data_IF_849011442809
#
_entry.id   IF_849011442809
#
_cell.length_a   1.000
_cell.length_b   1.000
_cell.length_c   1.000
_cell.angle_alpha   90.00
_cell.angle_beta   90.00
_cell.angle_gamma   90.00
#
_symmetry.space_group_name_H-M   'P 1'
#
loop_
_entity.id
_entity.type
_entity.pdbx_description
1 polymer ?
#
# COMPACT_ATOMS: atom_id res chain seq x y z
N UNK A 1 10.81 9.13 4.33
CA UNK A 1 9.75 9.66 3.91
C UNK A 1 8.90 8.38 3.19
N UNK A 2 7.63 8.33 3.79
CA UNK A 2 6.47 7.27 3.48
C UNK A 2 5.26 7.52 3.15
N UNK A 3 4.31 7.11 2.09
CA UNK A 3 3.14 7.56 2.06
C UNK A 3 2.29 5.89 2.52
N UNK A 4 1.58 5.83 3.54
CA UNK A 4 1.12 4.55 4.00
C UNK A 4 -0.31 4.82 4.17
N UNK A 5 -1.20 3.93 3.46
CA UNK A 5 -2.18 3.20 4.38
C UNK A 5 -2.57 1.97 5.01
N UNK A 6 -3.56 2.09 5.98
CA UNK A 6 -3.71 0.91 6.70
C UNK A 6 -4.79 0.08 6.68
N UNK A 7 -4.91 -0.82 6.15
CA UNK A 7 -6.29 -1.62 5.93
C UNK A 7 -6.79 -2.48 6.90
N UNK A 8 -8.02 -2.81 7.42
CA UNK A 8 -8.19 -2.80 8.71
C UNK A 8 -8.64 -4.67 7.96
N UNK A 9 -7.99 -5.34 8.81
CA UNK A 9 -7.99 -6.86 9.04
C UNK A 9 -9.43 -7.82 8.29
N UNK A 10 -10.62 -6.89 8.97
CA UNK A 10 -11.85 -7.30 8.60
C UNK A 10 -12.07 -7.22 7.08
N UNK A 11 -11.47 -6.19 6.26
CA UNK A 11 -11.33 -6.15 5.16
C UNK A 11 -10.61 -7.22 4.32
N UNK A 12 -9.60 -7.85 4.49
CA UNK A 12 -8.65 -9.06 4.38
C UNK A 12 -8.46 -10.13 4.53
N UNK A 13 -9.67 -10.15 5.38
CA UNK A 13 -9.66 -11.58 6.71
C UNK A 13 -9.76 -13.11 5.44
N UNK A 14 -10.75 -12.54 3.75
CA UNK A 14 -11.28 -13.58 2.99
C UNK A 14 -9.54 -14.09 2.21
N UNK A 15 -8.97 -13.22 2.26
CA UNK A 15 -7.36 -13.37 1.65
C UNK A 15 -6.56 -14.67 2.24
N UNK A 16 -7.03 -14.85 3.19
CA UNK A 16 -6.53 -16.42 4.14
C UNK A 16 -4.90 -16.60 4.26
N UNK A 17 -4.60 -14.86 4.46
CA UNK A 17 -2.61 -14.69 4.43
C UNK A 17 -2.39 -15.30 5.63
N UNK A 18 -1.00 -16.10 6.01
CA UNK A 18 -0.56 -16.68 6.74
C UNK A 18 -1.17 -18.43 7.00
N UNK A 19 -1.94 -18.81 6.05
CA UNK A 19 -1.69 -20.17 5.68
C UNK A 19 -1.75 -20.92 4.44
N UNK A 20 -1.95 -22.10 3.70
CA UNK A 20 -1.23 -22.94 2.74
C UNK A 20 -2.71 -22.34 1.26
N UNK A 21 -3.53 -21.37 2.05
CA UNK A 21 -4.53 -21.16 0.84
C UNK A 21 -4.36 -19.74 1.06
N UNK A 22 -3.89 -18.83 0.70
CA UNK A 22 -3.21 -17.79 0.61
C UNK A 22 -3.04 -17.21 -0.77
N UNK A 23 -4.39 -16.32 -0.59
CA UNK A 23 -4.78 -15.65 -2.00
C UNK A 23 -3.90 -14.56 -2.29
N UNK A 24 -3.67 -14.69 -3.88
CA UNK A 24 -2.54 -13.62 -4.51
C UNK A 24 -3.96 -12.41 -4.74
N UNK A 25 -3.19 -10.77 -4.39
CA UNK A 25 -4.18 -9.64 -4.68
C UNK A 25 -3.57 -9.29 -5.86
N UNK A 26 -4.16 -8.18 -6.36
CA UNK A 26 -3.75 -7.06 -7.23
C UNK A 26 -3.66 -6.01 -6.82
N UNK A 27 -2.78 -5.29 -6.84
CA UNK A 27 -3.04 -3.57 -6.57
C UNK A 27 -2.70 -3.01 -7.86
N UNK A 28 -3.50 -2.00 -8.14
CA UNK A 28 -3.60 -0.92 -8.92
C UNK A 28 -3.99 0.68 -8.85
N UNK A 29 -3.45 1.50 -9.34
CA UNK A 29 -3.24 3.06 -9.42
C UNK A 29 -2.57 3.88 -9.83
N UNK A 30 -2.98 5.30 -10.11
CA UNK A 30 -2.39 6.13 -10.71
C UNK A 30 -1.32 6.71 -9.98
N UNK A 31 -0.31 7.23 -10.99
CA UNK A 31 1.20 7.64 -9.94
C UNK A 31 1.13 8.78 -10.74
N UNK A 32 2.13 9.75 -10.30
CA UNK A 32 2.66 11.03 -10.98
C UNK A 32 4.22 10.93 -9.98
N UNK A 33 5.12 11.41 -10.40
CA UNK A 33 6.29 11.50 -10.12
C UNK A 33 7.03 12.70 -11.02
N UNK A 34 7.63 13.59 -10.04
CA UNK A 34 8.72 14.76 -10.99
C UNK A 34 9.68 14.03 -11.39
N UNK A 35 10.25 12.65 -10.98
CA UNK A 35 11.26 11.70 -11.52
C UNK A 35 10.76 10.56 -11.82
N UNK A 36 11.14 10.46 -13.34
CA UNK A 36 11.22 8.89 -13.67
C UNK A 36 12.59 7.75 -13.39
N UNK A 37 12.00 6.79 -13.38
CA UNK A 37 12.56 5.74 -13.07
C UNK A 37 12.54 4.82 -12.56
N UNK A 38 12.62 3.93 -11.55
CA UNK A 38 12.00 2.45 -10.61
C UNK A 38 11.35 3.10 -9.02
N UNK A 39 10.60 3.19 -8.79
CA UNK A 39 9.92 3.41 -8.09
C UNK A 39 9.32 2.29 -7.02
N UNK A 40 9.23 2.09 -5.49
CA UNK A 40 8.51 1.13 -5.21
C UNK A 40 8.03 1.79 -3.50
N UNK A 41 7.21 0.41 -3.24
CA UNK A 41 6.36 0.03 -2.10
C UNK A 41 6.56 -1.37 -1.74
N UNK A 42 5.91 -1.18 0.00
CA UNK A 42 5.94 -2.36 0.07
C UNK A 42 4.66 -3.21 0.88
N UNK A 43 4.24 -4.23 0.95
CA UNK A 43 2.82 -4.93 1.59
C UNK A 43 3.63 -5.40 3.16
N UNK A 44 2.95 -4.28 4.52
CA UNK A 44 3.41 -5.16 6.03
C UNK A 44 2.12 -5.49 6.28
N UNK A 45 2.59 -6.84 7.39
CA UNK A 45 1.52 -7.01 8.30
C UNK A 45 1.20 -6.14 9.62
N UNK A 46 0.74 -5.91 10.15
CA UNK A 46 0.64 -5.09 11.45
C UNK A 46 1.61 -5.23 12.23
N UNK A 47 2.50 -6.29 12.72
CA UNK A 47 3.71 -6.20 13.20
C UNK A 47 5.15 -5.94 12.67
N UNK A 48 4.65 -5.60 10.92
CA UNK A 48 5.67 -5.54 10.66
C UNK A 48 7.16 -5.83 10.59
N UNK A 49 7.00 -7.35 10.97
CA UNK A 49 7.63 -8.67 10.99
C UNK A 49 7.27 -9.89 9.42
N UNK A 50 6.69 -9.05 8.80
CA UNK A 50 6.73 -9.67 7.40
C UNK A 50 6.32 -8.46 6.21
N UNK A 51 6.87 -8.97 5.29
CA UNK A 51 7.13 -7.55 4.06
C UNK A 51 7.29 -8.01 2.98
N UNK A 52 6.70 -7.37 1.57
CA UNK A 52 6.76 -8.01 0.54
C UNK A 52 7.24 -6.40 -0.27
N UNK A 53 8.25 -5.86 -0.13
CA UNK A 53 8.97 -5.04 -1.21
C UNK A 53 8.59 -5.32 -2.65
N UNK A 54 8.44 -4.42 -3.40
CA UNK A 54 8.11 -4.65 -4.95
C UNK A 54 8.54 -3.13 -5.81
N UNK A 55 8.56 -3.12 -7.20
CA UNK A 55 8.86 -2.18 -7.64
C UNK A 55 8.27 -2.00 -8.77
N UNK A 56 8.22 -0.72 -9.15
CA UNK A 56 7.16 -0.29 -10.24
C UNK A 56 7.98 0.94 -11.08
N UNK A 57 8.06 1.00 -12.32
CA UNK A 57 8.60 1.80 -13.19
C UNK A 57 7.77 3.24 -13.75
N UNK A 58 8.42 4.33 -13.37
CA UNK A 58 7.57 5.54 -13.78
C UNK A 58 8.84 6.03 -15.05
N UNK A 59 8.39 5.51 -16.04
CA UNK A 59 8.94 5.71 -17.33
C UNK A 59 9.22 7.31 -18.14
N UNK A 60 8.35 8.04 -17.58
CA UNK A 60 8.43 9.26 -18.27
C UNK A 60 7.71 10.46 -16.75
N UNK A 61 8.87 11.41 -16.44
CA UNK A 61 8.70 12.46 -15.11
C UNK A 61 7.62 13.44 -15.83
N UNK A 62 6.65 13.70 -15.24
CA UNK A 62 5.78 14.65 -15.22
C UNK A 62 4.58 14.02 -16.12
N UNK A 63 4.53 12.84 -15.80
CA UNK A 63 3.10 12.40 -16.64
C UNK A 63 2.45 11.40 -15.39
N UNK A 64 0.95 11.19 -15.51
CA UNK A 64 0.09 10.19 -15.15
C UNK A 64 0.60 9.07 -15.41
N UNK A 65 0.52 8.00 -14.54
CA UNK A 65 0.91 6.94 -15.42
C UNK A 65 -0.01 5.97 -14.53
N UNK A 66 -0.58 4.67 -15.44
CA UNK A 66 -1.45 3.36 -14.35
C UNK A 66 -0.27 2.61 -13.94
N UNK A 67 -0.25 1.85 -12.62
CA UNK A 67 0.47 0.72 -12.35
C UNK A 67 -0.62 -0.51 -11.93
N UNK A 68 0.32 -1.46 -12.53
CA UNK A 68 -0.87 -2.68 -12.15
C UNK A 68 0.07 -3.70 -11.13
N UNK A 69 0.25 -4.16 -10.20
CA UNK A 69 0.97 -5.09 -9.40
C UNK A 69 0.13 -6.21 -9.13
N UNK A 70 0.54 -7.73 -9.20
CA UNK A 70 0.15 -8.65 -8.70
C UNK A 70 1.33 -9.43 -7.42
N UNK A 71 0.72 -9.43 -6.21
CA UNK A 71 1.78 -10.13 -5.00
C UNK A 71 0.80 -11.48 -4.66
N UNK A 72 1.37 -12.58 -4.71
CA UNK A 72 1.02 -13.58 -4.21
C UNK A 72 1.23 -13.44 -2.74
N UNK A 73 0.07 -14.22 -2.22
CA UNK A 73 -0.70 -14.83 -1.06
C UNK A 73 0.98 -14.93 0.06
N UNK A 74 0.72 -14.35 0.91
CA UNK A 74 2.18 -14.53 1.87
C UNK A 74 1.29 -16.21 2.80
N UNK A 75 1.98 -17.21 3.05
CA UNK A 75 1.19 -18.25 3.28
C UNK A 75 2.10 -18.50 4.68
N UNK A 76 2.59 -17.88 4.95
CA UNK A 76 3.19 -17.63 6.26
C UNK A 76 3.14 -16.11 7.26
N UNK A 77 3.32 -16.44 8.63
CA UNK A 77 3.37 -15.11 9.52
C UNK A 77 2.27 -14.84 10.13
N UNK A 78 1.63 -13.68 10.40
CA UNK A 78 0.66 -13.84 11.50
C UNK A 78 0.03 -12.79 11.08
N UNK A 79 -1.56 -12.81 10.27
CA UNK A 79 -1.64 -11.43 9.85
C UNK A 79 -3.58 -11.28 10.43
N UNK A 80 -3.87 -10.62 10.87
CA UNK A 80 -5.02 -10.10 11.73
C UNK A 80 -6.35 -10.13 10.90
N UNK A 81 -7.22 -10.76 11.26
CA UNK A 81 -8.84 -10.85 10.35
C UNK A 81 -9.75 -10.27 11.38
N UNK A 82 -9.17 -9.20 12.23
CA UNK A 82 -10.43 -8.39 13.01
C UNK A 82 -10.10 -6.84 12.49
N UNK A 83 -10.34 -5.82 13.83
CA UNK A 83 -10.03 -4.49 13.59
C UNK A 83 -9.12 -3.69 13.75
N UNK A 84 -7.98 -4.94 13.97
CA UNK A 84 -6.38 -4.09 13.86
C UNK A 84 -5.82 -3.89 12.10
N UNK A 85 -5.27 -3.77 11.79
CA UNK A 85 -4.20 -3.42 10.67
C UNK A 85 -3.94 -5.10 9.88
N UNK A 86 -5.27 -5.41 9.24
CA UNK A 86 -4.36 -6.51 8.11
C UNK A 86 -3.23 -6.23 7.40
N UNK A 87 -3.44 -5.46 6.33
CA UNK A 87 -2.51 -4.99 5.63
C UNK A 87 -2.29 -3.66 5.62
N UNK A 88 -1.05 -3.40 5.50
CA UNK A 88 -0.37 -1.75 5.42
C UNK A 88 0.56 -1.77 3.92
N UNK A 89 -0.18 -1.18 3.40
CA UNK A 89 0.66 -0.87 2.34
C UNK A 89 1.62 0.65 2.59
N UNK A 90 2.61 0.92 2.04
CA UNK A 90 3.96 1.89 2.16
C UNK A 90 4.33 2.19 0.77
N UNK A 91 4.49 3.82 0.35
CA UNK A 91 5.42 3.66 -0.65
C UNK A 91 6.23 4.27 -0.38
N UNK A 92 7.31 4.02 -0.90
CA UNK A 92 9.01 4.54 -0.37
C UNK A 92 9.50 5.86 -1.67
N UNK A 93 9.33 6.70 -0.50
CA UNK A 93 9.32 8.36 -0.79
C UNK A 93 11.22 8.74 -0.54
N UNK A 94 11.65 7.85 0.29
CA UNK A 94 12.96 8.33 0.56
C UNK A 94 13.16 7.59 2.18
N UNK A 95 13.05 6.01 2.36
CA UNK A 95 13.63 5.47 3.16
C UNK A 95 15.11 4.67 3.27
N UNK A 96 16.06 4.76 4.43
CA UNK A 96 17.77 4.70 4.65
C UNK A 96 17.86 2.61 3.72
N UNK A 97 18.86 3.06 3.81
CA UNK A 97 19.27 1.51 3.32
C UNK A 97 19.02 0.49 4.25
N UNK A 98 19.20 1.08 5.56
CA UNK A 98 18.86 -0.11 6.75
C UNK A 98 17.76 -0.82 6.42
N UNK A 99 16.48 -0.80 5.78
CA UNK A 99 15.67 -1.08 5.80
C UNK A 99 15.14 -2.06 4.25
N UNK A 100 16.12 -1.68 3.63
CA UNK A 100 16.09 -2.30 2.28
C UNK A 100 16.12 -3.84 2.15
N UNK A 101 15.07 -4.36 1.51
CA UNK A 101 15.49 -5.98 1.15
C UNK A 101 14.98 -6.19 -0.37
N UNK A 102 14.64 -7.52 -0.20
CA UNK A 102 14.73 -8.33 -1.67
C UNK A 102 13.81 -8.03 -2.56
N UNK A 103 13.57 -7.48 -3.34
CA UNK A 103 12.34 -6.93 -4.22
C UNK A 103 11.38 -8.09 -4.74
N UNK A 104 10.30 -8.27 -4.84
CA UNK A 104 9.29 -9.46 -5.00
C UNK A 104 9.36 -10.43 -4.20
N UNK A 105 9.68 -10.59 -3.32
CA UNK A 105 9.69 -11.58 -2.34
C UNK A 105 9.04 -11.46 -0.74
N UNK A 106 8.05 -12.35 -0.31
CA UNK A 106 7.90 -12.48 1.09
C UNK A 106 8.94 -12.77 2.11
N UNK A 107 9.31 -11.82 2.76
CA UNK A 107 10.67 -11.60 3.63
C UNK A 107 10.29 -11.92 5.48
N UNK A 108 10.78 -12.25 6.11
CA UNK A 108 10.31 -11.53 7.48
C UNK A 108 11.40 -10.19 8.10
N UNK A 109 10.67 -9.71 8.92
CA UNK A 109 11.31 -8.24 8.74
C UNK A 109 10.14 -7.15 8.57
N UNK A 110 10.69 -5.79 8.69
CA UNK A 110 10.27 -4.30 8.29
C UNK A 110 11.36 -3.96 6.73
N UNK A 111 10.68 -4.44 5.60
CA UNK A 111 11.95 -4.20 4.74
C UNK A 111 11.47 -3.87 3.82
N UNK A 112 11.59 -2.02 2.75
CA UNK A 112 11.25 -1.68 1.38
C UNK A 112 11.90 -2.02 0.65
N UNK A 113 11.59 -1.75 -0.71
CA UNK A 113 12.51 -2.16 -2.10
C UNK A 113 14.01 -1.32 -1.95
N UNK A 114 14.91 -1.91 -2.61
CA UNK A 114 16.00 -1.85 -2.78
C UNK A 114 16.25 -0.71 -4.36
N UNK A 115 17.66 -0.44 -4.44
CA UNK A 115 16.99 0.10 -5.72
C UNK A 115 16.21 1.04 -6.34
N UNK A 116 15.99 1.74 -5.47
CA UNK A 116 14.79 2.40 -6.25
C UNK A 116 15.18 3.94 -5.88
N UNK A 117 14.48 5.07 -6.90
CA UNK A 117 14.23 6.04 -6.65
C UNK A 117 13.91 7.14 -5.09
N UNK A 118 14.10 7.90 -4.83
CA UNK A 118 13.11 8.82 -3.66
C UNK A 118 13.10 10.20 -3.72
N UNK A 119 11.64 10.22 -4.59
CA UNK A 119 11.25 11.06 -4.98
C UNK A 119 11.12 12.57 -4.32
N UNK A 120 10.94 12.55 -3.04
CA UNK A 120 10.85 13.42 -1.83
C UNK A 120 12.20 13.67 -1.21
N UNK A 121 13.01 12.24 -1.12
CA UNK A 121 14.31 12.58 -0.25
C UNK A 121 15.17 13.04 -1.06
N UNK A 122 15.29 13.22 -2.20
CA UNK A 122 16.74 13.25 -3.01
C UNK A 122 16.49 14.41 -3.34
N UNK A 123 15.68 15.51 -3.86
CA UNK A 123 15.36 16.26 -4.72
C UNK A 123 14.51 17.06 -4.62
N UNK A 124 13.98 16.73 -3.65
CA UNK A 124 12.50 18.33 -3.99
C UNK A 124 11.58 17.80 -4.64
N UNK A 125 11.33 16.78 -5.17
CA UNK A 125 10.65 16.38 -5.99
C UNK A 125 9.41 16.03 -5.56
N UNK A 126 7.90 16.17 -6.25
CA UNK A 126 6.54 15.32 -6.37
C UNK A 126 6.29 14.57 -6.57
N UNK A 127 5.66 13.84 -5.71
CA UNK A 127 4.81 12.60 -5.85
C UNK A 127 3.44 12.87 -5.44
N UNK A 128 2.61 11.80 -6.59
CA UNK A 128 1.05 12.16 -6.14
C UNK A 128 0.62 11.04 -6.79
N UNK A 129 -0.67 10.52 -5.75
CA UNK A 129 -1.32 9.45 -5.88
C UNK A 129 -2.61 8.98 -6.15
N UNK A 130 -3.87 8.71 -7.55
CA UNK A 130 -4.69 8.36 -7.07
C UNK A 130 -5.21 7.27 -7.43
N UNK A 131 -6.84 6.92 -7.52
CA UNK A 131 -7.18 5.64 -7.67
C UNK A 131 -6.57 4.57 -7.22
N UNK A 132 -6.05 4.33 -6.02
CA UNK A 132 -5.50 2.92 -5.05
C UNK A 132 -6.85 2.31 -5.28
N UNK A 133 -6.41 0.90 -5.85
CA UNK A 133 -7.54 -0.08 -5.52
C UNK A 133 -6.76 -1.83 -5.36
N UNK A 134 -7.23 -1.65 -4.44
CA UNK A 134 -6.55 -3.57 -3.87
C UNK A 134 -7.68 -4.57 -4.27
N UNK A 135 -7.58 -5.69 -4.23
CA UNK A 135 -8.78 -6.49 -5.24
C UNK A 135 -7.72 -8.14 -4.81
N UNK A 136 -9.33 -8.91 -4.17
CA UNK A 136 -8.32 -10.37 -4.52
C UNK A 136 -8.37 -11.04 -5.82
N UNK A 137 -7.41 -11.54 -6.53
CA UNK A 137 -7.04 -12.05 -7.20
C UNK A 137 -5.51 -11.90 -7.94
N UNK A 138 -5.31 -11.93 -9.76
CA UNK A 138 -3.95 -11.75 -9.99
C UNK A 138 -4.40 -10.76 -11.32
N UNK A 139 -5.71 -9.88 -11.53
CA UNK A 139 -6.30 -9.13 -12.53
C UNK A 139 -6.29 -7.58 -11.66
N UNK A 140 -6.61 -6.72 -11.91
CA UNK A 140 -6.75 -5.48 -12.21
C UNK A 140 -8.40 -5.62 -12.46
N UNK A 141 -9.69 -4.98 -12.30
CA UNK A 141 -10.38 -4.81 -12.86
C UNK A 141 -10.30 -2.93 -13.25
N UNK A 142 -11.90 -2.57 -13.55
CA UNK A 142 -12.27 -1.03 -13.98
C UNK A 142 -12.33 -0.57 -12.32
N UNK A 143 -11.29 1.16 -11.65
CA UNK A 143 -11.78 1.51 -10.70
C UNK A 143 -13.23 1.85 -10.14
N UNK A 144 -13.36 0.96 -8.84
CA UNK A 144 -14.68 1.08 -8.10
C UNK A 144 -15.10 2.44 -8.11
N UNK A 145 -16.55 3.35 -8.43
CA UNK A 145 -16.39 4.20 -7.86
C UNK A 145 -17.65 4.04 -7.23
N UNK A 146 -17.43 4.44 -6.31
CA UNK A 146 -18.94 4.76 -4.66
C UNK A 146 -19.47 5.76 -4.87
N UNK A 147 -20.83 5.74 -5.05
CA UNK A 147 -21.70 6.79 -4.64
C UNK A 147 -20.93 7.56 -3.29
N UNK A 148 -21.31 8.88 -3.32
CA UNK A 148 -20.17 9.96 -2.45
C UNK A 148 -21.10 9.64 -0.91
N UNK A 149 -22.02 9.17 -0.22
CA UNK A 149 -22.67 9.24 0.63
C UNK A 149 -22.28 7.70 0.99
N UNK A 150 -21.78 6.92 0.46
CA UNK A 150 -21.54 6.12 0.63
C UNK A 150 -19.97 5.59 1.50
N UNK A 151 -19.49 6.48 0.42
CA UNK A 151 -17.46 6.70 0.86
C UNK A 151 -17.88 7.13 1.98
N UNK A 152 -18.59 8.76 2.29
CA UNK A 152 -18.07 9.27 3.40
C UNK A 152 -18.27 8.52 4.41
N UNK A 153 -20.30 7.88 4.13
CA UNK A 153 -19.93 6.72 5.64
C UNK A 153 -19.00 5.41 6.11
N UNK A 154 -18.07 5.10 5.27
CA UNK A 154 -17.38 4.37 5.65
C UNK A 154 -16.10 5.11 5.87
N UNK A 155 -15.74 6.19 5.25
CA UNK A 155 -14.23 7.53 5.78
C UNK A 155 -15.13 7.49 7.65
N UNK A 156 -16.21 8.01 8.10
CA UNK A 156 -16.59 8.05 9.27
C UNK A 156 -16.33 7.08 10.08
N UNK A 157 -16.39 5.53 9.52
CA UNK A 157 -15.70 4.71 10.31
C UNK A 157 -14.28 4.87 11.49
N UNK A 158 -13.26 5.92 10.36
CA UNK A 158 -12.09 5.65 10.85
C UNK A 158 -11.75 7.15 10.79
N UNK A 159 -12.64 8.40 10.95
CA UNK A 159 -12.20 9.74 10.98
C UNK A 159 -13.63 10.16 11.43
N UNK A 160 -14.00 11.24 12.25
CA UNK A 160 -14.92 11.57 12.78
C UNK A 160 -14.50 13.21 13.20
N UNK A 161 -15.35 14.14 12.42
CA UNK A 161 -14.96 15.58 12.75
C UNK A 161 -15.22 15.67 14.55
N UNK A 162 -14.50 16.04 15.07
CA UNK A 162 -15.01 16.48 17.03
C UNK A 162 -14.76 18.19 16.98
N UNK A 163 -16.36 18.36 17.08
CA UNK A 163 -16.70 19.51 17.50
C UNK A 163 -15.63 20.49 17.71
N UNK A 164 -15.07 21.47 16.91
CA UNK A 164 -14.11 22.52 17.17
C UNK A 164 -12.49 22.11 16.59
N UNK A 165 -13.31 21.37 15.23
CA UNK A 165 -11.39 21.55 14.39
C UNK A 165 -10.64 20.07 14.66
N UNK A 166 -11.04 19.57 15.63
CA UNK A 166 -9.56 18.37 15.82
C UNK A 166 -10.50 17.00 15.05
N UNK A 167 -9.63 16.28 14.48
CA UNK A 167 -9.78 15.12 13.99
C UNK A 167 -9.60 13.80 15.06
N UNK A 168 -10.75 13.57 15.53
CA UNK A 168 -10.18 12.19 16.43
C UNK A 168 -10.38 10.98 15.33
N UNK A 169 -9.43 10.08 16.28
CA UNK A 169 -9.62 8.76 15.63
C UNK A 169 -10.57 8.17 16.45
N UNK A 170 -11.76 7.48 15.37
CA UNK A 170 -12.58 6.68 16.11
C UNK A 170 -12.03 5.20 15.99
N UNK A 171 -11.81 4.66 17.03
CA UNK A 171 -11.66 2.87 17.71
C UNK A 171 -12.66 2.35 17.14
#
# INVERSE_FOLDING_TARGET
WLLGQHIEGLNTADLNWGTANASPITLSFWVYSSIAGTHGATLQNNNSDRSYPFTYSITSANTWQYQTITVPGDTTGSWYSNNNTGIALFYDLGVGTTYQGTNNTWQTGNYYPSNVVHPVASSNGSFYLTGVQLEKGTQATSFDFRHYGVELDLCRRYARPWGGGSIGRAY
#
